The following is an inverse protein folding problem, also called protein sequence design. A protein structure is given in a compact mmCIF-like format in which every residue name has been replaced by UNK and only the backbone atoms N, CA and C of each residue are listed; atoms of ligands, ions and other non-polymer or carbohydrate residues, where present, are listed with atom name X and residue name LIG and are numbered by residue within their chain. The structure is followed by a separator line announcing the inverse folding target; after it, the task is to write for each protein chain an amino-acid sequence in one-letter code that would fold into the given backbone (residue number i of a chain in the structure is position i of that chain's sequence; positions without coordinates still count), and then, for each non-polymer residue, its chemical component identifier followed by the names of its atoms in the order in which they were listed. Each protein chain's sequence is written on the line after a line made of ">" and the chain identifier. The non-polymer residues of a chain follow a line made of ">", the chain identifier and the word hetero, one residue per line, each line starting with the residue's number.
data_IF_930411694930
#
_entry.id   IF_930411694930
#
_cell.length_a   1.000
_cell.length_b   1.000
_cell.length_c   1.000
_cell.angle_alpha   90.00
_cell.angle_beta   90.00
_cell.angle_gamma   90.00
#
_symmetry.space_group_name_H-M   'P 1'
#
loop_
_entity.id
_entity.type
_entity.pdbx_description
1 polymer ?
#
# COMPACT_ATOMS: atom_id res chain seq x y z
N UNK A 1 4.87 18.13 4.93
CA UNK A 1 5.47 18.68 6.04
C UNK A 1 6.49 17.75 6.76
N UNK A 2 7.51 18.02 7.22
CA UNK A 2 8.03 17.58 7.96
C UNK A 2 7.58 17.05 9.13
N UNK A 3 7.88 16.33 9.59
CA UNK A 3 7.46 15.87 11.00
C UNK A 3 8.35 14.79 12.17
N UNK A 4 8.38 15.56 13.13
CA UNK A 4 8.90 14.91 14.37
C UNK A 4 8.69 13.75 15.25
N UNK A 5 9.19 12.74 15.59
CA UNK A 5 8.73 12.09 16.56
C UNK A 5 9.27 12.26 17.98
N UNK A 6 7.94 12.68 18.27
CA UNK A 6 8.64 12.94 19.90
C UNK A 6 8.31 12.09 21.20
N UNK A 7 7.38 11.38 20.69
CA UNK A 7 7.17 9.88 21.86
C UNK A 7 6.53 9.08 20.95
N UNK A 8 5.99 8.00 21.93
CA UNK A 8 5.57 6.60 21.09
C UNK A 8 4.91 5.88 22.32
N UNK A 9 3.75 4.96 22.03
CA UNK A 9 3.03 4.06 23.39
C UNK A 9 3.60 2.89 22.57
N UNK A 10 3.30 1.71 23.32
CA UNK A 10 3.50 -0.09 22.81
C UNK A 10 2.88 -0.56 23.39
N UNK A 11 2.33 -1.34 22.77
CA UNK A 11 1.45 -2.93 23.75
C UNK A 11 2.02 -3.62 24.86
N UNK A 12 1.44 -4.65 25.26
CA UNK A 12 1.93 -5.52 26.24
C UNK A 12 2.93 -6.43 25.73
N UNK A 13 3.03 -6.67 24.31
CA UNK A 13 3.99 -6.96 23.39
C UNK A 13 5.02 -6.38 23.38
N UNK A 14 5.46 -5.00 23.32
CA UNK A 14 6.15 -4.66 23.05
C UNK A 14 6.47 -4.00 21.77
N UNK A 15 5.36 -3.56 20.74
CA UNK A 15 4.75 -2.97 19.65
C UNK A 15 4.41 -2.12 19.63
N UNK A 16 4.86 -1.03 18.96
CA UNK A 16 4.65 0.21 18.65
C UNK A 16 3.20 0.66 18.37
N UNK A 17 2.07 1.59 19.12
CA UNK A 17 1.14 1.41 18.73
C UNK A 17 0.65 2.82 18.22
N UNK A 18 1.06 3.47 18.94
CA UNK A 18 1.09 5.38 18.94
C UNK A 18 2.09 5.71 18.27
N UNK A 19 2.32 7.04 17.74
CA UNK A 19 3.55 7.55 17.63
C UNK A 19 2.99 9.23 17.25
N UNK A 20 3.75 9.56 18.52
CA UNK A 20 3.09 11.36 18.76
C UNK A 20 4.52 12.40 18.07
N UNK A 21 3.86 12.46 16.96
CA UNK A 21 4.97 13.58 16.48
C UNK A 21 4.41 14.95 16.65
N UNK A 22 5.51 15.83 15.91
CA UNK A 22 4.58 17.12 15.77
C UNK A 22 5.66 17.67 14.71
N UNK A 23 4.35 18.34 13.56
CA UNK A 23 5.17 19.07 12.26
C UNK A 23 5.45 20.25 12.21
N UNK A 24 6.00 20.65 10.87
CA UNK A 24 6.74 22.03 10.87
C UNK A 24 5.86 22.73 9.67
N UNK A 25 4.78 23.35 9.89
CA UNK A 25 3.91 24.15 8.75
C UNK A 25 4.77 25.06 8.01
N UNK A 26 6.19 25.38 7.75
CA UNK A 26 6.64 25.96 7.17
C UNK A 26 7.04 25.17 6.22
N UNK A 27 7.51 23.66 6.14
CA UNK A 27 7.99 23.12 4.87
C UNK A 27 6.61 22.02 4.21
N UNK A 28 5.69 22.80 4.01
CA UNK A 28 4.63 22.08 3.42
C UNK A 28 5.02 21.42 1.98
N UNK A 29 4.96 20.30 1.64
CA UNK A 29 5.27 20.15 0.13
C UNK A 29 5.05 21.08 -1.06
N UNK A 30 5.80 21.36 -2.18
CA UNK A 30 5.50 21.87 -2.76
C UNK A 30 5.37 23.63 -2.47
N UNK A 31 6.11 24.19 -1.69
CA UNK A 31 6.32 25.72 -1.78
C UNK A 31 7.14 25.93 -1.45
N UNK A 32 8.36 25.09 -1.61
CA UNK A 32 10.12 25.55 -2.30
C UNK A 32 10.87 25.33 -1.06
N UNK A 33 10.42 24.87 0.22
CA UNK A 33 11.35 25.02 1.26
C UNK A 33 12.90 23.78 0.93
N UNK A 34 13.76 24.69 0.94
CA UNK A 34 14.97 23.86 1.01
C UNK A 34 15.84 23.54 2.24
N UNK A 35 15.56 24.56 3.15
CA UNK A 35 16.56 24.32 4.44
C UNK A 35 16.92 23.41 4.89
N UNK A 36 15.83 22.50 4.91
CA UNK A 36 16.75 21.22 5.73
C UNK A 36 16.13 19.92 4.70
N UNK A 37 17.51 19.13 4.79
CA UNK A 37 17.05 17.33 4.38
C UNK A 37 16.80 16.54 5.57
N UNK A 38 15.91 15.83 5.15
CA UNK A 38 15.27 14.42 5.86
C UNK A 38 15.45 12.90 5.87
N UNK A 39 16.02 12.02 6.60
CA UNK A 39 16.68 11.16 5.82
C UNK A 39 14.81 10.08 5.02
N UNK A 40 13.96 10.25 5.87
CA UNK A 40 12.45 9.25 4.81
C UNK A 40 11.58 9.89 4.61
N UNK A 41 10.63 9.51 3.64
CA UNK A 41 9.46 10.09 3.60
C UNK A 41 8.79 9.15 3.51
N UNK A 42 7.37 9.69 4.76
CA UNK A 42 6.30 8.53 4.73
C UNK A 42 4.93 8.80 4.00
N UNK A 43 4.01 8.15 3.69
CA UNK A 43 2.41 8.33 3.70
C UNK A 43 1.66 8.31 4.17
N UNK A 44 0.92 9.39 4.57
CA UNK A 44 -0.67 9.02 5.83
C UNK A 44 -1.67 9.71 5.27
N UNK A 45 -2.70 9.50 5.79
CA UNK A 45 -3.83 10.07 5.66
C UNK A 45 -4.84 10.28 6.73
N UNK A 46 -5.66 11.42 6.97
CA UNK A 46 -5.94 11.96 8.09
C UNK A 46 -7.21 10.85 8.61
N UNK A 47 -7.18 10.82 9.79
CA UNK A 47 -8.49 10.02 9.91
C UNK A 47 -9.86 10.08 9.72
N UNK A 48 -10.19 11.55 10.36
CA UNK A 48 -11.16 12.13 9.79
C UNK A 48 -11.82 12.21 8.33
N UNK A 49 -10.59 11.78 7.25
CA UNK A 49 -11.14 12.50 6.18
C UNK A 49 -10.64 11.26 5.19
N UNK A 50 -10.51 10.17 5.65
CA UNK A 50 -10.21 9.13 5.12
C UNK A 50 -11.11 8.51 4.35
N UNK A 51 -10.89 7.48 3.22
CA UNK A 51 -12.07 6.46 2.77
C UNK A 51 -11.31 5.30 3.27
N UNK A 52 -11.65 4.29 3.75
CA UNK A 52 -11.74 2.59 4.15
C UNK A 52 -12.03 1.89 2.39
N UNK A 53 -11.00 1.33 2.03
CA UNK A 53 -10.98 0.08 0.93
C UNK A 53 -10.04 -1.05 1.23
N UNK A 54 -10.74 -1.71 0.33
CA UNK A 54 -10.34 -3.24 0.53
C UNK A 54 -8.50 -3.14 -0.76
N UNK A 55 -7.65 -3.64 -0.74
CA UNK A 55 -6.83 -3.69 -1.32
C UNK A 55 -6.46 -5.38 -1.40
N UNK A 56 -6.35 -5.73 -2.95
CA UNK A 56 -5.66 -7.23 -3.64
C UNK A 56 -4.07 -7.10 -4.16
N UNK A 57 -3.19 -7.71 -3.39
CA UNK A 57 -2.23 -7.73 -3.61
C UNK A 57 -2.20 -9.33 -4.54
N UNK A 58 -1.55 -9.37 -5.65
CA UNK A 58 -1.63 -10.30 -6.46
C UNK A 58 0.10 -10.76 -7.06
N UNK A 59 0.60 -11.59 -6.75
CA UNK A 59 1.37 -12.66 -6.63
C UNK A 59 1.82 -13.18 -7.85
N UNK A 60 2.65 -13.87 -8.24
CA UNK A 60 2.89 -15.40 -9.18
C UNK A 60 2.09 -16.46 -8.82
N UNK A 61 0.93 -17.31 -9.51
CA UNK A 61 -0.01 -18.09 -9.29
C UNK A 61 0.77 -18.95 -8.98
N UNK A 62 2.11 -20.00 -9.64
CA UNK A 62 3.15 -20.63 -9.35
C UNK A 62 4.05 -19.99 -8.25
N UNK A 63 4.39 -21.61 -7.79
CA UNK A 63 5.90 -20.99 -6.70
C UNK A 63 6.97 -21.76 -7.60
N UNK A 64 7.36 -20.53 -8.37
CA UNK A 64 8.56 -20.90 -9.39
C UNK A 64 9.81 -21.60 -8.75
N UNK A 65 10.41 -21.20 -7.64
CA UNK A 65 11.20 -21.66 -6.47
C UNK A 65 11.54 -22.93 -6.46
N UNK A 66 10.13 -23.61 -6.07
CA UNK A 66 9.85 -25.02 -5.83
C UNK A 66 9.58 -25.80 -7.08
N UNK A 67 9.36 -25.11 -8.51
CA UNK A 67 9.23 -25.76 -9.50
C UNK A 67 7.82 -25.60 -10.00
N UNK A 68 7.03 -25.28 -11.33
CA UNK A 68 5.66 -25.36 -11.67
C UNK A 68 4.87 -26.22 -11.56
N UNK A 69 5.49 -27.29 -11.49
CA UNK A 69 4.44 -28.79 -11.50
C UNK A 69 5.31 -29.49 -9.71
N UNK A 70 4.27 -30.12 -9.60
CA UNK A 70 4.52 -31.09 -8.79
C UNK A 70 4.81 -32.41 -9.10
N UNK A 71 5.44 -33.63 -8.30
CA UNK A 71 5.67 -34.65 -9.12
C UNK A 71 4.43 -35.42 -9.59
N UNK A 72 3.09 -35.04 -8.96
CA UNK A 72 1.93 -35.69 -9.70
C UNK A 72 1.21 -35.29 -11.09
N UNK A 73 2.12 -34.33 -11.16
CA UNK A 73 2.06 -33.49 -12.32
C UNK A 73 0.73 -32.31 -12.33
N UNK A 74 0.10 -31.86 -11.21
CA UNK A 74 -0.40 -30.53 -11.09
C UNK A 74 0.30 -29.68 -10.68
N UNK A 75 -0.02 -28.19 -10.55
CA UNK A 75 0.45 -27.00 -10.51
C UNK A 75 0.88 -26.55 -8.67
N UNK A 76 2.15 -26.32 -8.77
CA UNK A 76 2.46 -25.95 -7.52
C UNK A 76 1.64 -24.77 -7.56
N UNK A 77 0.86 -24.35 -6.52
CA UNK A 77 0.30 -23.18 -6.63
C UNK A 77 0.93 -22.58 -5.31
N UNK A 78 1.31 -21.39 -5.80
CA UNK A 78 1.60 -20.04 -4.60
C UNK A 78 0.49 -19.75 -3.96
N UNK A 79 0.78 -20.35 -2.75
CA UNK A 79 -0.71 -20.38 -1.12
C UNK A 79 -0.29 -18.57 -0.66
N UNK A 80 0.50 -17.74 -1.40
CA UNK A 80 0.42 -16.16 -0.82
C UNK A 80 0.21 -15.22 -2.67
N UNK A 81 -0.11 -16.50 -3.54
CA UNK A 81 -0.28 -15.73 -4.98
C UNK A 81 -1.98 -14.46 -4.75
N UNK A 82 -2.36 -14.47 -3.68
CA UNK A 82 -3.26 -13.51 -3.08
C UNK A 82 -3.23 -13.34 -2.04
N UNK A 83 -3.01 -11.52 -1.49
CA UNK A 83 -3.04 -11.30 -0.27
C UNK A 83 -4.23 -10.28 -0.15
N UNK A 84 -5.27 -10.29 0.57
CA UNK A 84 -6.36 -9.40 0.51
C UNK A 84 -6.38 -8.21 2.14
N UNK A 85 -6.20 -7.29 2.02
CA UNK A 85 -6.12 -5.86 2.80
C UNK A 85 -7.48 -5.18 2.76
N UNK A 86 -8.04 -5.67 3.68
CA UNK A 86 -9.39 -5.37 4.05
C UNK A 86 -9.88 -3.76 4.64
N UNK A 87 -8.45 -3.62 5.31
CA UNK A 87 -8.81 -2.26 6.28
C UNK A 87 -7.41 -1.19 6.49
N UNK A 88 -7.24 -0.94 4.67
CA UNK A 88 -6.61 -0.13 3.77
C UNK A 88 -7.62 1.32 3.90
N UNK A 89 -6.44 2.61 3.67
CA UNK A 89 -7.08 3.91 3.87
C UNK A 89 -6.37 5.15 2.78
N UNK A 90 -7.31 5.42 2.14
CA UNK A 90 -7.19 6.57 1.27
C UNK A 90 -7.68 7.67 1.06
N UNK A 91 -7.00 8.62 0.10
CA UNK A 91 -7.45 9.99 0.39
C UNK A 91 -8.90 10.18 -0.18
N UNK A 92 -9.29 10.92 0.60
CA UNK A 92 -10.89 11.11 0.14
C UNK A 92 -11.38 11.45 -1.85
N UNK A 93 -10.15 12.11 -2.60
CA UNK A 93 -10.71 12.36 -3.33
C UNK A 93 -10.79 10.74 -4.52
N UNK A 94 -11.15 9.81 -3.74
CA UNK A 94 -11.45 8.53 -5.03
C UNK A 94 -13.34 8.72 -5.04
N UNK A 95 -13.39 9.66 -4.63
CA UNK A 95 -15.15 9.65 -4.38
C UNK A 95 -16.23 9.40 -6.21
N UNK A 96 -15.38 9.72 -6.87
CA UNK A 96 -15.68 9.68 -8.28
C UNK A 96 -15.03 8.53 -9.37
N UNK A 97 -14.37 7.58 -8.54
CA UNK A 97 -13.44 6.52 -9.09
C UNK A 97 -14.77 5.94 -9.93
N UNK A 98 -14.34 5.31 -11.00
CA UNK A 98 -14.49 4.22 -11.80
C UNK A 98 -14.02 3.62 -11.62
N UNK A 99 -15.26 1.61 -11.59
CA UNK A 99 -14.33 0.40 -12.52
C UNK A 99 -12.99 0.97 -13.18
N UNK A 100 -12.13 -0.57 -13.26
CA UNK A 100 -10.80 0.49 -14.63
C UNK A 100 -10.04 1.36 -14.23
N UNK A 101 -10.65 2.26 -13.18
CA UNK A 101 -9.09 3.69 -13.39
C UNK A 101 -8.11 3.04 -12.38
N UNK A 102 -7.73 4.13 -12.77
CA UNK A 102 -6.26 3.28 -12.01
C UNK A 102 -4.96 4.96 -11.77
N UNK A 103 -4.54 4.40 -10.45
CA UNK A 103 -3.94 5.48 -9.92
C UNK A 103 -2.48 4.74 -8.86
N UNK A 104 -1.45 5.51 -8.66
CA UNK A 104 -0.28 5.60 -8.03
C UNK A 104 -0.63 5.57 -6.53
N UNK A 105 -1.12 4.55 -5.67
CA UNK A 105 -0.62 4.40 -4.26
C UNK A 105 0.29 4.88 -3.73
N UNK A 106 0.65 5.97 -3.72
CA UNK A 106 2.12 6.68 -3.59
C UNK A 106 2.63 5.70 -2.39
N UNK A 107 4.06 5.39 -2.83
CA UNK A 107 5.05 4.31 -1.91
C UNK A 107 4.39 3.27 -2.32
N UNK A 108 3.22 2.49 -2.26
CA UNK A 108 2.64 1.09 -2.30
C UNK A 108 2.79 0.90 -3.54
N UNK A 109 2.31 1.50 -4.85
CA UNK A 109 2.19 0.56 -6.56
C UNK A 109 1.46 1.32 -6.90
N UNK A 110 1.17 0.63 -8.11
CA UNK A 110 0.02 0.67 -9.24
C UNK A 110 -1.50 0.26 -8.61
N UNK A 111 -2.18 0.84 -9.01
CA UNK A 111 -3.68 -0.21 -8.56
C UNK A 111 -4.66 0.53 -9.59
N UNK A 112 -5.33 -0.69 -9.55
CA UNK A 112 -6.93 0.01 -10.63
C UNK A 112 -8.29 -0.52 -9.21
N UNK A 113 -9.27 -0.10 -10.08
CA UNK A 113 -10.35 -0.18 -9.22
C UNK A 113 -10.98 -1.43 -9.76
N UNK A 114 -11.36 -2.30 -9.20
CA UNK A 114 -11.50 -3.54 -9.88
C UNK A 114 -12.83 -3.27 -10.66
N UNK A 115 -12.75 -4.31 -11.99
CA UNK A 115 -13.99 -4.38 -12.55
C UNK A 115 -15.28 -4.87 -12.71
N UNK A 116 -15.64 -6.13 -11.32
CA UNK A 116 -16.57 -6.54 -10.64
C UNK A 116 -16.93 -6.02 -9.60
N UNK A 117 -16.18 -5.95 -8.24
CA UNK A 117 -16.40 -5.53 -7.08
C UNK A 117 -15.94 -4.04 -6.57
N UNK A 118 -15.78 -3.36 -7.49
CA UNK A 118 -15.60 -2.13 -6.92
C UNK A 118 -17.25 -1.49 -6.89
N UNK A 119 -17.29 -0.83 -5.80
CA UNK A 119 -18.66 0.22 -5.24
C UNK A 119 -18.15 1.69 -4.50
N UNK A 120 -18.90 2.38 -4.76
CA UNK A 120 -18.42 3.41 -4.16
C UNK A 120 -18.83 3.49 -2.58
N UNK A 121 -19.36 2.35 -2.34
CA UNK A 121 -19.66 2.26 -0.58
C UNK A 121 -18.45 1.00 -0.71
N UNK A 122 -18.24 0.57 -0.99
CA UNK A 122 -16.85 -0.91 -0.65
C UNK A 122 -16.10 -1.02 -1.94
N UNK A 123 -14.96 0.34 -1.65
CA UNK A 123 -14.26 0.53 -2.92
C UNK A 123 -13.13 -0.68 -2.65
N UNK A 124 -12.82 -1.17 -3.87
CA UNK A 124 -11.95 -2.92 -3.79
C UNK A 124 -10.58 -2.16 -5.55
N UNK A 125 -9.69 -2.41 -4.70
CA UNK A 125 -8.50 -1.82 -5.60
C UNK A 125 -7.82 -3.15 -6.01
N UNK A 126 -7.09 -3.88 -6.98
CA UNK A 126 -5.94 -4.59 -7.48
C UNK A 126 -4.67 -3.71 -8.20
N UNK A 127 -3.59 -4.50 -7.29
CA UNK A 127 -2.23 -3.99 -7.67
C UNK A 127 -2.13 -4.33 -8.87
N UNK A 128 -1.75 -3.85 -10.10
CA UNK A 128 -1.01 -3.92 -11.36
C UNK A 128 0.16 -4.21 -10.77
N UNK A 129 1.57 -3.21 -10.10
CA UNK A 129 2.52 -3.70 -9.99
C UNK A 129 2.91 -3.09 -9.20
N UNK A 130 4.14 -3.52 -7.88
CA UNK A 130 4.86 -2.63 -7.09
C UNK A 130 5.50 -1.55 -7.64
N UNK A 131 6.16 -0.85 -6.74
CA UNK A 131 7.36 -0.01 -6.83
C UNK A 131 8.78 -0.71 -7.42
N UNK A 132 9.11 -1.69 -6.51
CA UNK A 132 9.89 -2.89 -6.39
C UNK A 132 9.38 -3.97 -7.44
N UNK A 133 10.38 -4.27 -8.44
CA UNK A 133 10.34 -5.80 -8.98
C UNK A 133 10.79 -6.86 -7.96
N UNK A 134 9.37 -7.87 -7.90
CA UNK A 134 9.46 -8.89 -7.14
C UNK A 134 10.30 -9.66 -8.42
N UNK A 135 10.40 -9.56 -9.47
CA UNK A 135 11.25 -10.25 -10.55
C UNK A 135 12.70 -10.14 -10.07
N UNK A 136 13.26 -11.74 -10.13
CA UNK A 136 14.61 -11.80 -10.32
C UNK A 136 14.86 -12.38 -11.73
N UNK A 137 15.83 -12.28 -12.78
CA UNK A 137 16.43 -12.54 -13.63
C UNK A 137 17.23 -14.05 -13.13
N UNK A 138 16.47 -14.95 -13.95
CA UNK A 138 17.38 -16.32 -13.65
C UNK A 138 19.03 -15.89 -13.73
N UNK A 139 19.61 -16.07 -12.60
CA UNK A 139 21.38 -16.04 -13.02
C UNK A 139 21.92 -16.85 -14.07
#
# INVERSE_FOLDING_TARGET
>A
YFVKCVDFEKDENGKVTVVHCTYDPITKNGTGFTGRKVKGTIHWVPVHHCKKVTARLYENLVDEEKGVYNEDGSLNLNPNSLTVLKDCYVEPNIADVKPEDKFQFVRQGYFCADLKDYTKEKPVFNRIVSLKSSFKLPK
#
